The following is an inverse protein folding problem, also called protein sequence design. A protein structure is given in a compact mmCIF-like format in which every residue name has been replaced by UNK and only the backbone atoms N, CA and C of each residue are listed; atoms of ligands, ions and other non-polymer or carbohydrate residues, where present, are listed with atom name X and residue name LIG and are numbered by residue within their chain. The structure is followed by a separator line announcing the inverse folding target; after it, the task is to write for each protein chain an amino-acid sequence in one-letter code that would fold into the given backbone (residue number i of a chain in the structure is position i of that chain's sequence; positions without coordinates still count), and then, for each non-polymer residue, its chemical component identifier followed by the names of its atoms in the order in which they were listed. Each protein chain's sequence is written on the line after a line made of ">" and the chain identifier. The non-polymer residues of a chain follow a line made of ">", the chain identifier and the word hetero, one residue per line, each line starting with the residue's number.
data_IF_742841569832
#
_entry.id   IF_742841569832
#
_cell.length_a   1.000
_cell.length_b   1.000
_cell.length_c   1.000
_cell.angle_alpha   90.00
_cell.angle_beta   90.00
_cell.angle_gamma   90.00
#
_symmetry.space_group_name_H-M   'P 1'
#
loop_
_entity.id
_entity.type
_entity.pdbx_description
1 polymer ?
#
# COMPACT_ATOMS: atom_id res chain seq x y z
N UNK A 1 -5.54 -10.33 -6.13
CA UNK A 1 -5.80 -9.91 -7.72
C UNK A 1 -4.50 -10.18 -7.83
N UNK A 2 -4.75 -9.34 -9.65
CA UNK A 2 -3.71 -8.41 -10.42
C UNK A 2 -3.42 -6.95 -9.57
N UNK A 3 -4.62 -6.57 -9.18
CA UNK A 3 -4.07 -5.20 -8.34
C UNK A 3 -3.67 -5.33 -7.69
N UNK A 4 -4.14 -6.44 -6.29
CA UNK A 4 -3.79 -5.99 -5.16
C UNK A 4 -2.32 -6.39 -5.11
N UNK A 5 -1.19 -7.02 -5.69
CA UNK A 5 -0.25 -7.40 -6.09
C UNK A 5 0.08 -6.11 -6.06
N UNK A 6 -0.21 -5.29 -7.62
CA UNK A 6 0.44 -3.76 -7.60
C UNK A 6 0.43 -3.09 -6.55
N UNK A 7 -0.55 -2.66 -5.65
CA UNK A 7 -0.56 -2.10 -4.58
C UNK A 7 0.27 -2.16 -3.48
N UNK A 8 0.86 -3.44 -3.07
CA UNK A 8 1.46 -4.06 -2.28
C UNK A 8 3.03 -3.65 -2.53
N UNK A 9 3.19 -3.66 -3.85
CA UNK A 9 4.72 -3.33 -4.31
C UNK A 9 4.62 -1.76 -4.19
N UNK A 10 3.83 -1.02 -4.34
CA UNK A 10 4.41 -0.12 -3.87
C UNK A 10 4.68 0.79 -2.65
N UNK A 11 3.51 -0.37 -1.48
CA UNK A 11 3.80 -0.26 -0.38
C UNK A 11 5.26 -0.60 -0.10
N UNK A 12 5.89 -2.25 -0.39
CA UNK A 12 6.61 -2.87 -0.40
C UNK A 12 8.17 -1.80 -0.78
N UNK A 13 8.26 -0.88 -2.12
CA UNK A 13 9.46 -0.44 -2.51
C UNK A 13 9.46 0.79 -1.46
N UNK A 14 7.99 1.57 -0.99
CA UNK A 14 8.51 2.64 -0.16
C UNK A 14 8.96 2.50 0.94
N UNK A 15 8.79 1.52 1.68
CA UNK A 15 9.35 0.62 2.84
C UNK A 15 10.94 0.34 2.93
N UNK A 16 11.23 -0.43 1.98
CA UNK A 16 12.79 -0.69 1.66
C UNK A 16 13.05 0.64 1.50
N UNK A 17 12.78 1.40 0.80
CA UNK A 17 13.30 2.62 0.46
C UNK A 17 13.10 3.78 1.75
N UNK A 18 12.46 3.17 2.90
CA UNK A 18 12.56 4.07 3.98
C UNK A 18 11.59 5.37 4.19
N UNK A 19 10.82 5.37 3.35
CA UNK A 19 9.57 6.58 2.76
C UNK A 19 8.82 6.01 4.10
N UNK A 20 8.62 7.22 4.92
CA UNK A 20 7.38 7.63 6.16
C UNK A 20 6.30 7.68 5.48
N UNK A 21 5.99 8.53 5.02
CA UNK A 21 4.65 8.90 3.91
C UNK A 21 4.63 8.78 2.62
N UNK A 22 2.91 8.65 2.30
CA UNK A 22 2.88 7.95 1.25
C UNK A 22 1.85 8.84 0.52
N UNK A 23 1.94 9.55 -0.79
CA UNK A 23 0.55 9.90 -1.66
C UNK A 23 0.76 9.64 -2.57
N UNK A 24 -0.53 8.90 -2.81
CA UNK A 24 -1.09 7.82 -3.72
C UNK A 24 -2.43 8.99 -4.43
N UNK A 25 -2.98 7.77 -5.67
CA UNK A 25 -3.67 8.55 -6.36
C UNK A 25 -5.05 7.50 -6.36
N UNK A 26 -6.13 7.33 -6.65
CA UNK A 26 -6.92 6.58 -7.39
C UNK A 26 -6.90 5.26 -8.59
N UNK A 27 -5.73 4.77 -7.96
CA UNK A 27 -4.51 3.94 -8.63
C UNK A 27 -5.36 2.75 -9.89
N UNK A 28 -5.57 2.97 -11.66
CA UNK A 28 -6.07 2.83 -12.18
C UNK A 28 -7.87 2.94 -12.38
N UNK A 29 -8.27 3.60 -11.66
CA UNK A 29 -9.75 4.22 -11.47
C UNK A 29 -9.95 5.05 -13.00
N UNK A 30 -9.19 5.70 -13.15
CA UNK A 30 -9.58 6.49 -14.38
C UNK A 30 -9.55 5.56 -15.98
N UNK A 31 -8.46 5.67 -16.85
CA UNK A 31 -8.23 4.81 -18.35
C UNK A 31 -8.49 3.55 -18.49
N UNK A 32 -8.18 2.79 -17.14
CA UNK A 32 -7.93 1.75 -16.97
C UNK A 32 -9.49 1.23 -16.46
N UNK A 33 -10.62 2.08 -16.00
CA UNK A 33 -11.82 1.79 -15.59
C UNK A 33 -12.07 0.95 -14.73
N UNK A 34 -11.03 0.57 -13.56
CA UNK A 34 -11.30 -0.33 -12.15
C UNK A 34 -12.25 0.87 -11.45
N UNK A 35 -13.00 -0.35 -11.09
CA UNK A 35 -14.14 0.16 -9.79
C UNK A 35 -13.47 1.09 -8.84
N UNK A 36 -13.36 2.06 -8.42
CA UNK A 36 -13.14 3.11 -6.96
C UNK A 36 -13.15 2.18 -6.02
N UNK A 37 -14.39 1.82 -5.57
CA UNK A 37 -14.65 0.98 -4.37
C UNK A 37 -13.85 -0.18 -3.82
N UNK A 38 -13.64 -0.82 -5.40
CA UNK A 38 -13.05 -2.08 -5.21
C UNK A 38 -11.37 -1.57 -4.98
N UNK A 39 -10.74 -0.74 -5.86
CA UNK A 39 -9.56 -0.45 -5.62
C UNK A 39 -9.24 0.07 -4.37
N UNK A 40 -10.16 0.62 -3.30
CA UNK A 40 -9.94 1.87 -2.26
C UNK A 40 -10.16 0.64 -1.02
N UNK A 41 -11.05 -0.66 -1.62
CA UNK A 41 -10.95 -1.37 -0.43
C UNK A 41 -9.83 -2.55 -0.56
N UNK A 42 -9.39 -2.53 -1.50
CA UNK A 42 -7.33 -3.48 -1.86
C UNK A 42 -6.42 -2.52 -1.02
N UNK A 43 -6.58 -1.19 -1.10
CA UNK A 43 -5.97 -0.14 -0.37
C UNK A 43 -5.74 -0.39 1.06
N UNK A 44 -7.19 -0.56 1.81
CA UNK A 44 -7.46 -0.73 2.98
C UNK A 44 -6.84 -2.10 3.26
N UNK A 45 -7.08 -2.98 2.58
CA UNK A 45 -6.51 -4.27 3.39
C UNK A 45 -4.84 -4.41 3.13
N UNK A 46 -4.15 -3.54 2.52
CA UNK A 46 -2.79 -3.56 1.94
C UNK A 46 -2.15 -2.55 3.34
N UNK A 47 -2.98 -1.22 3.52
CA UNK A 47 -2.56 -0.71 4.64
C UNK A 47 -3.14 -1.12 5.96
N UNK A 48 -3.88 -2.22 6.66
CA UNK A 48 -3.60 -3.56 7.80
C UNK A 48 -2.62 -4.23 7.51
N UNK A 49 -2.08 -4.53 6.27
CA UNK A 49 -0.85 -5.70 6.15
C UNK A 49 0.44 -5.05 6.47
N UNK A 50 0.24 -3.45 6.09
CA UNK A 50 1.32 -2.43 6.40
C UNK A 50 1.28 -1.70 7.78
N UNK A 51 0.37 -2.05 8.68
CA UNK A 51 -0.13 -1.20 9.99
C UNK A 51 1.23 -0.90 10.39
N UNK A 52 1.89 0.25 10.89
CA UNK A 52 2.67 0.78 11.91
C UNK A 52 4.14 1.07 11.03
N UNK A 53 4.02 0.85 9.60
CA UNK A 53 5.00 1.26 8.72
C UNK A 53 5.46 2.17 7.85
N UNK A 54 4.04 3.15 8.32
CA UNK A 54 4.19 4.23 7.78
C UNK A 54 3.36 5.38 8.38
N UNK A 55 3.67 6.82 8.85
CA UNK A 55 3.07 7.37 9.51
C UNK A 55 1.85 7.79 8.57
N UNK A 56 1.92 8.05 7.51
CA UNK A 56 0.99 8.57 6.68
C UNK A 56 0.43 8.54 5.84
N UNK A 57 -0.74 8.05 4.87
CA UNK A 57 -0.98 7.68 3.50
C UNK A 57 -1.73 9.05 3.27
N UNK A 58 -1.77 9.70 2.47
CA UNK A 58 -2.37 10.59 1.85
C UNK A 58 -2.92 10.04 0.08
N UNK A 59 -4.16 10.16 -0.04
CA UNK A 59 -4.80 10.05 -1.49
C UNK A 59 -5.39 11.31 -2.06
N UNK A 60 -4.04 11.91 -2.99
CA UNK A 60 -4.63 12.88 -3.96
C UNK A 60 -5.09 12.71 -4.97
N UNK A 61 -6.58 12.76 -4.71
CA UNK A 61 -7.79 12.42 -5.51
C UNK A 61 -8.23 13.62 -6.55
N UNK A 62 -8.48 13.87 -7.83
CA UNK A 62 -8.88 14.55 -8.31
C UNK A 62 -10.01 14.33 -9.02
N UNK A 63 -11.55 14.52 -8.97
CA UNK A 63 -12.02 14.21 -9.91
C UNK A 63 -12.26 14.97 -10.48
N UNK A 64 -11.77 15.48 -11.98
CA UNK A 64 -12.08 15.92 -13.08
C UNK A 64 -13.50 15.99 -13.61
N UNK A 65 -13.41 16.28 -15.20
CA UNK A 65 -14.45 16.30 -16.34
C UNK A 65 -15.14 14.92 -16.52
N UNK A 66 -14.50 13.19 -15.97
CA UNK A 66 -14.60 12.30 -16.30
C UNK A 66 -15.29 11.47 -15.11
N UNK A 67 -15.60 12.38 -14.15
CA UNK A 67 -16.35 12.31 -13.32
C UNK A 67 -17.97 12.58 -13.25
N UNK A 68 -18.62 11.66 -12.61
CA UNK A 68 -20.28 11.95 -12.83
C UNK A 68 -21.03 11.47 -13.98
N UNK A 69 -20.29 10.68 -14.87
CA UNK A 69 -20.74 10.38 -15.83
C UNK A 69 -21.93 9.41 -15.40
N UNK A 70 -22.17 8.53 -16.74
CA UNK A 70 -22.84 7.06 -16.50
C UNK A 70 -21.96 5.75 -16.33
N UNK A 71 -20.61 6.16 -16.35
CA UNK A 71 -19.78 5.10 -16.15
C UNK A 71 -18.88 5.14 -14.90
N UNK A 72 -19.12 6.05 -14.23
CA UNK A 72 -18.56 6.75 -13.41
C UNK A 72 -19.02 7.61 -12.15
N UNK A 73 -20.57 7.30 -11.85
CA UNK A 73 -21.81 8.13 -11.29
C UNK A 73 -21.05 8.73 -9.83
N UNK A 74 -20.44 8.23 -9.35
CA UNK A 74 -20.03 9.02 -7.57
C UNK A 74 -18.62 9.74 -7.65
N UNK A 75 -17.90 9.57 -9.03
CA UNK A 75 -16.69 10.11 -9.19
C UNK A 75 -15.48 8.99 -8.37
N UNK A 76 -14.61 9.09 -8.28
CA UNK A 76 -13.32 8.42 -8.01
C UNK A 76 -13.05 8.85 -6.44
N UNK A 77 -13.13 10.23 -6.16
CA UNK A 77 -13.03 10.79 -4.59
C UNK A 77 -14.11 10.23 -3.69
N UNK A 78 -15.32 10.22 -3.75
CA UNK A 78 -16.63 9.67 -2.54
C UNK A 78 -16.08 8.23 -2.10
N UNK A 79 -16.33 7.07 -3.04
CA UNK A 79 -15.57 5.90 -2.42
C UNK A 79 -14.08 5.72 -1.71
N UNK A 80 -13.26 6.62 -2.18
CA UNK A 80 -11.94 6.49 -1.26
C UNK A 80 -12.29 7.29 -0.32
N UNK A 81 -13.44 8.33 0.21
CA UNK A 81 -13.20 8.79 1.24
C UNK A 81 -14.19 8.57 1.98
N UNK A 82 -15.19 7.63 1.82
CA UNK A 82 -15.80 6.57 2.44
C UNK A 82 -15.46 5.50 3.05
N UNK A 83 -14.21 5.23 2.55
CA UNK A 83 -13.60 3.50 2.89
C UNK A 83 -12.08 3.87 3.91
N UNK A 84 -11.59 4.93 3.19
CA UNK A 84 -10.18 5.50 4.00
C UNK A 84 -9.59 6.70 4.49
N UNK A 85 -10.94 7.49 4.61
CA UNK A 85 -10.54 8.72 5.20
C UNK A 85 -10.84 8.65 6.73
N UNK A 86 -9.74 9.45 7.09
CA UNK A 86 -9.81 9.32 9.02
C UNK A 86 -9.48 7.84 8.94
N UNK A 87 -8.96 6.78 8.39
CA UNK A 87 -8.43 5.65 8.79
C UNK A 87 -7.19 5.14 9.50
N UNK A 88 -7.40 4.77 10.67
CA UNK A 88 -6.05 4.87 11.67
C UNK A 88 -6.10 3.25 12.03
N UNK A 89 -5.05 2.60 11.62
CA UNK A 89 -4.51 1.40 11.73
C UNK A 89 -3.62 1.44 12.69
N UNK A 90 -3.60 0.65 13.91
CA UNK A 90 -3.12 0.36 14.98
C UNK A 90 -1.88 -0.25 14.58
N UNK A 91 -0.91 0.45 14.84
CA UNK A 91 0.58 -1.08 14.95
C UNK A 91 0.53 -2.01 16.24
N UNK A 92 0.52 -3.13 15.25
CA UNK A 92 0.28 -4.58 16.32
C UNK A 92 1.45 -4.25 17.09
N UNK A 93 1.07 -4.28 18.30
CA UNK A 93 1.96 -4.45 19.64
C UNK A 93 2.49 -6.07 20.32
N UNK A 94 2.06 -6.64 19.14
CA UNK A 94 2.72 -7.84 19.99
C UNK A 94 2.85 -9.17 18.24
N UNK A 95 3.90 -8.28 17.14
CA UNK A 95 4.08 -9.75 16.28
C UNK A 95 5.11 -10.49 17.17
N UNK A 96 4.63 -11.35 17.43
CA UNK A 96 5.10 -12.36 18.01
C UNK A 96 6.44 -13.69 16.64
N UNK A 97 7.24 -13.89 17.29
CA UNK A 97 8.50 -14.29 16.19
C UNK A 97 8.58 -14.99 14.89
N UNK A 98 7.50 -15.51 14.70
CA UNK A 98 6.98 -15.66 13.47
C UNK A 98 5.78 -15.66 12.10
N UNK A 99 5.99 -14.33 12.37
CA UNK A 99 4.78 -13.54 10.90
C UNK A 99 5.45 -14.06 9.67
N UNK A 100 5.02 -14.57 9.07
CA UNK A 100 5.03 -14.41 7.48
C UNK A 100 4.26 -13.40 7.15
N UNK A 101 4.25 -12.26 6.40
CA UNK A 101 3.53 -11.67 5.85
C UNK A 101 3.00 -11.53 4.06
N UNK A 102 2.73 -12.58 3.52
CA UNK A 102 2.33 -12.04 1.84
C UNK A 102 3.15 -12.62 0.75
N UNK A 103 2.46 -13.34 -0.01
CA UNK A 103 3.18 -14.04 -0.98
C UNK A 103 3.47 -13.54 -2.32
N UNK A 104 5.26 -13.66 -1.62
CA UNK A 104 6.04 -13.52 -3.28
C UNK A 104 6.10 -11.83 -3.68
N UNK A 105 7.62 -11.47 -3.65
CA UNK A 105 8.44 -10.43 -4.80
C UNK A 105 9.71 -10.54 -4.60
N UNK A 106 10.22 -9.59 -5.43
CA UNK A 106 11.26 -9.63 -6.05
C UNK A 106 12.26 -9.05 -5.18
N UNK A 107 13.66 -9.32 -4.97
CA UNK A 107 14.72 -8.48 -4.13
C UNK A 107 15.86 -8.69 -4.76
N UNK A 108 16.81 -7.85 -4.74
CA UNK A 108 18.04 -7.38 -5.52
C UNK A 108 18.33 -7.64 -7.19
N UNK A 109 19.35 -7.43 -7.75
CA UNK A 109 19.97 -7.65 -9.08
C UNK A 109 21.56 -8.04 -8.16
N UNK A 110 21.70 -9.74 -8.41
CA UNK A 110 23.14 -10.15 -8.37
C UNK A 110 23.79 -9.02 -8.77
N UNK A 111 25.24 -9.54 -8.40
CA UNK A 111 26.24 -8.46 -9.49
C UNK A 111 26.01 -8.71 -11.04
N UNK A 112 25.43 -10.01 -10.95
CA UNK A 112 25.12 -10.25 -12.62
C UNK A 112 23.69 -10.28 -13.10
N UNK A 113 23.29 -8.60 -13.03
CA UNK A 113 21.56 -7.97 -13.11
C UNK A 113 20.70 -9.37 -13.03
N UNK A 114 20.66 -10.86 -12.64
CA UNK A 114 19.53 -11.40 -12.70
C UNK A 114 18.78 -11.50 -11.21
N UNK A 115 17.45 -11.33 -11.34
CA UNK A 115 16.47 -11.44 -10.25
C UNK A 115 16.13 -12.67 -9.54
N UNK A 116 16.26 -12.42 -8.58
CA UNK A 116 16.53 -13.93 -7.85
C UNK A 116 15.05 -13.74 -6.92
N UNK A 117 14.25 -14.61 -7.20
CA UNK A 117 13.25 -14.84 -5.98
C UNK A 117 13.93 -15.43 -4.13
N UNK A 118 13.74 -14.28 -3.17
CA UNK A 118 13.66 -14.65 -2.09
C UNK A 118 12.23 -14.54 -1.18
N UNK A 119 12.04 -15.03 -0.42
CA UNK A 119 10.65 -15.05 0.53
C UNK A 119 11.24 -13.66 1.82
N UNK A 120 10.46 -12.79 1.09
CA UNK A 120 10.38 -11.37 1.87
C UNK A 120 9.84 -11.30 3.38
N UNK A 121 10.54 -11.77 4.40
CA UNK A 121 10.04 -12.01 5.68
C UNK A 121 9.97 -10.42 5.82
N UNK A 122 8.67 -9.75 6.18
CA UNK A 122 9.39 -8.45 6.96
C UNK A 122 9.75 -8.81 8.17
N UNK A 123 10.53 -8.43 8.83
CA UNK A 123 11.11 -8.88 9.91
C UNK A 123 10.40 -8.94 11.14
N UNK A 124 10.10 -10.20 12.23
CA UNK A 124 8.94 -9.93 12.83
C UNK A 124 9.81 -8.89 14.49
N UNK A 125 10.30 -8.00 13.83
CA UNK A 125 10.47 -7.06 14.92
C UNK A 125 9.27 -6.00 15.19
N UNK A 126 8.79 -5.70 16.50
CA UNK A 126 7.87 -5.17 16.74
C UNK A 126 8.26 -3.56 15.81
N UNK A 127 7.31 -3.37 15.01
CA UNK A 127 7.38 -1.94 14.28
C UNK A 127 7.28 -1.00 15.32
N UNK A 128 8.47 0.00 14.52
CA UNK A 128 9.24 0.44 15.45
C UNK A 128 8.31 1.99 15.48
N UNK A 129 8.50 2.66 16.77
CA UNK A 129 7.43 3.58 16.88
C UNK A 129 7.90 4.99 15.81
N UNK A 130 8.83 5.16 15.20
CA UNK A 130 9.34 5.87 14.05
C UNK A 130 8.61 5.65 12.54
N UNK A 131 8.29 4.24 12.78
CA UNK A 131 7.76 4.02 11.45
C UNK A 131 9.20 3.74 10.20
N UNK A 132 9.38 3.82 9.01
CA UNK A 132 9.84 3.66 7.85
C UNK A 132 11.78 4.41 8.22
N UNK A 133 11.73 5.09 9.16
CA UNK A 133 12.42 5.90 9.77
C UNK A 133 13.57 5.23 10.50
N UNK A 134 13.37 4.07 10.83
CA UNK A 134 14.21 3.54 11.54
C UNK A 134 15.54 3.39 11.16
N UNK A 135 16.71 3.72 11.36
CA UNK A 135 18.14 3.93 11.02
C UNK A 135 18.55 2.99 12.07
N UNK A 136 19.27 1.77 11.84
CA UNK A 136 20.41 1.02 12.19
C UNK A 136 19.07 -0.07 12.66
N UNK A 137 19.56 -1.27 11.28
CA UNK A 137 19.76 -3.51 11.78
C UNK A 137 21.35 -2.93 11.50
#
# INVERSE_FOLDING_TARGET
>A
GYDTKKIENIFAIAYHHKHDCLILSAFGCGAFKNPSDHIASIFKSVIYQYAGFFNTIYFAIVDDHNTGNKNNPQGNLLPFQEILDGLIVPSPINLCMDAAIGSNRIIDKSNDEQLILSDVCIFGLPPCHHGAKCRDL
#
